data_IF_089394069131
#
_entry.id   IF_089394069131
#
_cell.length_a   1.000
_cell.length_b   1.000
_cell.length_c   1.000
_cell.angle_alpha   90.00
_cell.angle_beta   90.00
_cell.angle_gamma   90.00
#
_symmetry.space_group_name_H-M   'P 1'
#
loop_
_entity.id
_entity.type
_entity.pdbx_description
1 polymer ?
#
# COMPACT_ATOMS: atom_id res chain seq x y z
N UNK A 1 -76.27 -1.38 -6.40
CA UNK A 1 -75.33 -2.12 -6.69
C UNK A 1 -74.41 -1.91 -6.52
N UNK A 2 -73.21 -2.38 -5.30
CA UNK A 2 -71.87 -1.82 -4.73
C UNK A 2 -70.70 -1.50 -5.83
N UNK A 3 -70.16 -1.23 -6.44
CA UNK A 3 -69.13 -0.90 -7.72
C UNK A 3 -67.54 -0.93 -6.77
N UNK A 4 -67.00 -1.89 -6.46
CA UNK A 4 -65.46 -2.17 -5.98
C UNK A 4 -64.94 -1.66 -6.64
N UNK A 5 -63.99 -1.12 -6.41
CA UNK A 5 -62.31 -0.19 -7.11
C UNK A 5 -61.52 -0.62 -6.43
N UNK A 6 -60.78 -1.37 -6.74
CA UNK A 6 -59.79 -2.54 -6.74
C UNK A 6 -58.44 -1.18 -6.85
N UNK A 7 -57.52 -1.08 -6.18
CA UNK A 7 -56.50 -0.07 -6.30
C UNK A 7 -55.37 -0.96 -6.32
N UNK A 8 -54.47 -1.40 -7.34
CA UNK A 8 -52.87 -1.73 -6.87
C UNK A 8 -51.84 -0.69 -7.23
N UNK A 9 -51.60 -0.22 -5.92
CA UNK A 9 -50.34 1.02 -6.30
C UNK A 9 -48.80 0.58 -6.61
N UNK A 10 -48.58 1.37 -7.76
CA UNK A 10 -47.44 1.10 -8.52
C UNK A 10 -46.17 0.83 -7.61
N UNK A 11 -45.59 -0.55 -7.71
CA UNK A 11 -44.20 -1.39 -6.98
C UNK A 11 -43.29 -0.55 -7.52
N UNK A 12 -42.66 0.97 -6.92
CA UNK A 12 -41.64 1.50 -7.22
C UNK A 12 -40.37 1.00 -7.62
N UNK A 13 -40.01 -0.41 -6.64
CA UNK A 13 -39.09 -1.31 -6.97
C UNK A 13 -38.85 -2.20 -8.24
N UNK A 14 -40.02 -2.19 -8.81
CA UNK A 14 -40.00 -3.09 -9.79
C UNK A 14 -39.72 -2.30 -10.72
N UNK A 15 -40.00 -0.81 -11.21
CA UNK A 15 -40.04 0.29 -11.89
C UNK A 15 -38.48 0.52 -11.88
N UNK A 16 -38.14 0.86 -10.51
CA UNK A 16 -35.98 0.59 -10.65
C UNK A 16 -35.41 -0.13 -11.07
N UNK A 17 -35.47 -1.57 -10.89
CA UNK A 17 -35.46 -2.47 -11.86
C UNK A 17 -35.38 -2.69 -13.19
N UNK A 18 -36.25 -2.12 -13.79
CA UNK A 18 -36.48 -1.54 -15.05
C UNK A 18 -35.77 -0.72 -15.84
N UNK A 19 -35.45 0.24 -14.88
CA UNK A 19 -34.71 1.48 -15.41
C UNK A 19 -33.99 1.15 -16.41
N UNK A 20 -33.20 1.62 -17.75
CA UNK A 20 -32.55 1.33 -18.27
C UNK A 20 -31.23 2.26 -17.84
N UNK A 21 -29.93 1.87 -17.45
CA UNK A 21 -28.66 2.42 -17.25
C UNK A 21 -28.04 1.95 -15.90
N UNK A 22 -28.09 0.69 -15.31
CA UNK A 22 -27.66 0.02 -14.61
C UNK A 22 -26.88 -0.65 -15.74
N UNK A 23 -25.43 -1.23 -14.77
CA UNK A 23 -24.22 -1.86 -15.37
C UNK A 23 -24.20 -3.50 -14.52
N UNK A 24 -24.71 -4.41 -15.39
CA UNK A 24 -23.87 -5.50 -14.59
C UNK A 24 -22.71 -5.44 -13.29
N UNK A 25 -23.52 -6.30 -12.30
CA UNK A 25 -22.22 -6.14 -10.95
C UNK A 25 -20.95 -7.22 -11.67
N UNK A 26 -20.97 -8.27 -12.61
CA UNK A 26 -19.92 -8.88 -13.59
C UNK A 26 -19.00 -7.73 -14.30
N UNK A 27 -19.69 -7.01 -14.92
CA UNK A 27 -19.30 -5.71 -15.87
C UNK A 27 -18.35 -4.69 -15.52
N UNK A 28 -19.71 -4.31 -14.09
CA UNK A 28 -18.93 -3.56 -12.90
C UNK A 28 -17.58 -3.53 -12.76
N UNK A 29 -17.25 -5.14 -12.65
CA UNK A 29 -16.36 -5.50 -11.24
C UNK A 29 -15.11 -5.59 -12.42
N UNK A 30 -15.06 -6.32 -13.52
CA UNK A 30 -14.54 -6.01 -14.50
C UNK A 30 -13.57 -5.09 -15.00
N UNK A 31 -14.65 -3.68 -15.09
CA UNK A 31 -14.07 -2.76 -15.44
C UNK A 31 -13.31 -1.45 -14.48
N UNK A 32 -13.61 -2.01 -13.83
CA UNK A 32 -12.98 -1.64 -12.21
C UNK A 32 -11.49 -2.18 -12.09
N UNK A 33 -11.33 -3.66 -12.39
CA UNK A 33 -10.04 -4.34 -12.72
C UNK A 33 -9.24 -3.70 -13.92
N UNK A 34 -9.90 -3.42 -14.83
CA UNK A 34 -9.00 -3.24 -15.90
C UNK A 34 -8.82 -1.60 -15.32
N UNK A 35 -9.54 -0.37 -15.02
CA UNK A 35 -9.20 0.81 -14.39
C UNK A 35 -7.88 0.67 -13.33
N UNK A 36 -8.05 -0.18 -12.39
CA UNK A 36 -6.37 -0.68 -11.35
C UNK A 36 -5.30 -1.21 -12.02
N UNK A 37 -5.85 -2.12 -13.17
CA UNK A 37 -4.36 -2.42 -13.63
C UNK A 37 -4.05 -1.54 -15.09
N UNK A 38 -4.87 -0.59 -15.48
CA UNK A 38 -3.74 0.70 -16.00
C UNK A 38 -3.04 1.72 -15.10
N UNK A 39 -3.44 1.56 -14.16
CA UNK A 39 -2.35 2.31 -12.91
C UNK A 39 -1.44 1.84 -12.37
N UNK A 40 -0.99 0.57 -12.72
CA UNK A 40 -0.33 -0.56 -11.90
C UNK A 40 1.48 0.16 -11.99
N UNK A 41 1.02 1.05 -13.83
CA UNK A 41 2.09 1.55 -13.91
C UNK A 41 3.06 2.82 -13.20
N UNK A 42 2.02 3.33 -13.31
CA UNK A 42 2.03 4.77 -12.37
C UNK A 42 2.46 4.67 -11.13
N UNK A 43 1.65 3.90 -10.52
CA UNK A 43 1.88 3.25 -9.16
C UNK A 43 3.28 2.81 -8.96
N UNK A 44 4.04 2.05 -9.78
CA UNK A 44 5.61 1.33 -9.53
C UNK A 44 6.24 2.70 -10.13
N UNK A 45 6.29 3.69 -10.82
CA UNK A 45 6.62 4.98 -11.23
C UNK A 45 6.96 5.99 -10.11
N UNK A 46 5.41 5.95 -8.81
CA UNK A 46 5.83 7.00 -8.24
C UNK A 46 6.55 6.02 -6.58
N UNK A 47 6.38 4.99 -7.17
CA UNK A 47 7.15 4.32 -5.52
C UNK A 47 8.62 4.24 -5.88
N UNK A 48 8.86 4.58 -7.31
CA UNK A 48 10.26 4.58 -7.50
C UNK A 48 10.83 5.88 -7.06
N UNK A 49 9.70 7.04 -7.29
CA UNK A 49 9.83 8.47 -6.83
C UNK A 49 10.35 8.32 -5.16
N UNK A 50 9.46 7.65 -4.52
CA UNK A 50 9.44 7.80 -2.82
C UNK A 50 10.56 7.06 -2.55
N UNK A 51 11.44 5.68 -3.56
CA UNK A 51 12.41 5.04 -2.83
C UNK A 51 13.60 6.28 -3.28
N UNK A 52 13.63 6.80 -4.00
CA UNK A 52 14.61 8.06 -4.66
C UNK A 52 14.55 8.50 -3.96
N UNK A 53 13.61 9.42 -2.88
CA UNK A 53 13.54 10.20 -2.02
C UNK A 53 14.07 10.15 -0.58
N UNK A 54 13.37 8.60 -0.11
CA UNK A 54 13.79 7.94 1.06
C UNK A 54 15.51 7.49 1.04
N UNK A 55 15.91 7.23 -0.01
CA UNK A 55 17.34 6.99 0.49
C UNK A 55 18.16 8.06 -0.02
N UNK A 56 17.68 9.40 -0.50
CA UNK A 56 18.61 10.74 -0.11
C UNK A 56 18.28 11.36 0.66
N UNK A 57 17.17 11.17 2.10
CA UNK A 57 16.98 11.39 2.71
C UNK A 57 17.91 10.78 3.93
N UNK A 58 17.82 9.40 3.73
CA UNK A 58 18.42 8.58 4.77
C UNK A 58 20.45 8.23 4.56
N UNK A 59 20.82 9.22 2.97
CA UNK A 59 21.82 8.91 3.22
C UNK A 59 22.40 10.61 3.77
N UNK A 60 21.71 11.78 4.03
CA UNK A 60 22.38 12.53 5.06
C UNK A 60 22.34 12.58 6.66
N UNK A 61 21.74 11.41 6.83
CA UNK A 61 21.77 11.12 8.04
C UNK A 61 23.60 10.59 8.96
N UNK A 62 23.95 11.35 9.90
CA UNK A 62 25.06 11.14 10.44
C UNK A 62 24.93 10.20 11.48
N UNK A 63 26.14 9.65 12.38
CA UNK A 63 26.01 8.95 13.39
C UNK A 63 25.12 8.70 14.30
N UNK A 64 24.79 10.09 14.58
CA UNK A 64 23.79 10.08 15.81
C UNK A 64 22.55 10.23 15.18
N UNK A 65 22.00 10.00 16.34
CA UNK A 65 20.38 10.23 16.07
C UNK A 65 19.81 11.94 16.02
N UNK A 66 19.17 11.99 14.64
CA UNK A 66 18.32 13.51 14.60
C UNK A 66 16.99 13.12 14.21
N UNK A 67 16.18 13.79 15.26
CA UNK A 67 14.69 13.71 15.23
C UNK A 67 14.22 13.92 13.75
N UNK A 68 14.47 15.40 13.25
CA UNK A 68 13.67 15.80 12.40
C UNK A 68 14.22 15.24 11.22
N UNK A 69 15.59 13.97 10.79
CA UNK A 69 15.54 13.57 9.74
C UNK A 69 14.74 12.18 9.93
N UNK A 70 14.58 11.63 11.15
CA UNK A 70 13.88 10.15 11.26
C UNK A 70 12.48 10.76 11.28
N UNK A 71 11.95 12.05 11.57
CA UNK A 71 10.55 12.10 11.12
C UNK A 71 10.41 12.37 9.48
N UNK A 72 11.34 13.60 8.77
CA UNK A 72 11.33 13.70 6.92
C UNK A 72 10.91 11.98 6.91
N UNK A 73 11.74 11.41 7.14
CA UNK A 73 12.33 10.27 6.52
C UNK A 73 10.60 9.22 6.58
N UNK A 74 10.33 9.09 7.85
CA UNK A 74 8.76 8.47 8.33
C UNK A 74 7.52 9.14 6.95
N UNK A 75 7.86 10.28 7.26
CA UNK A 75 6.72 10.95 6.27
C UNK A 75 6.95 10.66 4.89
N UNK A 76 8.14 10.41 4.38
CA UNK A 76 8.39 10.21 3.37
C UNK A 76 7.83 8.67 2.86
N UNK A 77 7.88 7.90 3.35
CA UNK A 77 7.81 6.35 3.77
C UNK A 77 5.93 5.90 4.03
N UNK A 78 5.67 6.73 5.03
CA UNK A 78 4.33 6.62 5.67
C UNK A 78 3.24 6.53 4.61
N UNK A 79 3.81 7.90 3.78
CA UNK A 79 2.35 8.84 2.76
C UNK A 79 1.83 7.62 1.79
N UNK A 80 2.81 6.48 0.91
CA UNK A 80 2.18 6.01 -0.11
C UNK A 80 2.05 4.78 0.47
N UNK A 81 1.55 4.30 1.80
CA UNK A 81 1.23 2.90 2.31
C UNK A 81 -0.31 2.98 1.80
N UNK A 82 -0.57 2.10 1.32
CA UNK A 82 -1.89 1.79 1.04
C UNK A 82 -2.20 1.48 -0.62
N UNK A 83 -1.56 2.49 -1.26
CA UNK A 83 -1.84 2.31 -2.45
C UNK A 83 -0.98 1.33 -3.35
N UNK A 84 0.29 0.87 -3.28
CA UNK A 84 0.39 -0.39 -3.62
C UNK A 84 -0.31 -1.61 -3.88
N UNK A 85 -0.59 -1.58 -2.41
CA UNK A 85 -1.67 -2.86 -2.19
C UNK A 85 -3.05 -2.70 -3.26
N UNK A 86 -3.65 -1.39 -3.40
CA UNK A 86 -4.68 -0.93 -4.25
C UNK A 86 -4.31 -1.40 -5.56
N UNK A 87 -2.89 -1.51 -5.76
CA UNK A 87 -2.44 -2.03 -7.48
C UNK A 87 -2.08 -3.38 -7.51
N UNK A 88 -2.17 -4.20 -6.58
CA UNK A 88 -1.51 -5.40 -6.50
C UNK A 88 -0.28 -5.87 -5.96
N UNK A 89 0.49 -4.46 -5.19
CA UNK A 89 1.93 -4.44 -5.10
C UNK A 89 1.85 -4.96 -3.57
N UNK A 90 1.08 -6.00 -2.70
CA UNK A 90 1.24 -6.18 -1.62
C UNK A 90 2.80 -6.19 -0.64
N UNK A 91 3.35 -6.77 -1.33
CA UNK A 91 4.74 -6.85 -0.69
C UNK A 91 5.56 -5.71 -0.80
N UNK A 92 5.49 -4.79 -1.35
CA UNK A 92 6.09 -3.06 -1.36
C UNK A 92 5.25 -2.54 -0.01
N UNK A 93 3.66 -2.73 0.03
CA UNK A 93 3.16 -2.21 1.50
C UNK A 93 3.29 -2.80 2.37
N UNK A 94 4.18 -3.86 2.14
CA UNK A 94 4.41 -4.82 3.36
C UNK A 94 5.97 -4.20 4.16
N UNK A 95 6.61 -3.94 2.53
CA UNK A 95 8.16 -3.61 3.12
C UNK A 95 7.59 -1.97 3.98
N UNK A 96 6.80 -1.24 2.81
CA UNK A 96 6.72 0.40 3.80
C UNK A 96 6.41 0.21 5.18
N UNK A 97 5.49 -0.81 5.29
CA UNK A 97 5.20 -0.58 6.90
C UNK A 97 5.93 -1.38 7.74
N UNK A 98 6.98 -2.04 7.24
CA UNK A 98 7.74 -2.83 8.05
C UNK A 98 8.88 -1.78 8.33
N UNK A 99 9.27 -0.89 7.33
CA UNK A 99 10.39 0.95 7.41
C UNK A 99 9.77 1.20 8.35
N UNK A 100 8.31 2.04 7.95
CA UNK A 100 7.48 3.19 9.18
C UNK A 100 7.95 2.48 10.67
N UNK A 101 7.45 0.90 10.82
CA UNK A 101 7.39 0.39 11.90
C UNK A 101 8.97 0.30 12.93
N UNK A 102 9.68 0.43 11.76
CA UNK A 102 11.46 0.59 12.39
C UNK A 102 11.45 1.65 12.96
N UNK A 103 11.43 3.08 11.82
CA UNK A 103 11.41 4.49 12.17
C UNK A 103 10.30 4.61 13.46
N UNK A 104 9.51 4.45 13.91
CA UNK A 104 8.92 4.78 14.99
C UNK A 104 9.22 4.16 16.37
N UNK A 105 9.99 2.92 15.77
CA UNK A 105 10.69 2.39 17.43
C UNK A 105 12.09 2.98 17.36
N UNK A 106 12.60 3.23 16.35
CA UNK A 106 14.44 4.00 16.32
C UNK A 106 13.73 5.54 17.04
N UNK A 107 12.89 6.15 17.12
CA UNK A 107 12.00 7.60 17.26
C UNK A 107 11.69 7.53 18.51
N UNK A 108 11.15 5.96 19.14
CA UNK A 108 10.75 5.76 20.67
C UNK A 108 12.16 5.98 21.34
N UNK A 109 12.94 5.26 20.46
CA UNK A 109 14.30 4.84 21.58
C UNK A 109 15.42 6.37 21.54
N UNK A 110 15.26 7.37 20.70
CA UNK A 110 16.38 8.02 20.18
C UNK A 110 17.14 7.44 19.98
N UNK A 111 17.39 6.48 18.74
CA UNK A 111 18.25 5.78 18.10
C UNK A 111 18.59 6.05 17.08
N UNK A 112 19.81 5.74 16.27
CA UNK A 112 19.81 5.62 15.19
C UNK A 112 20.11 4.50 14.62
N UNK A 113 20.03 3.67 13.71
CA UNK A 113 20.64 2.42 13.04
C UNK A 113 20.57 2.81 11.47
N UNK A 114 21.43 2.68 11.26
CA UNK A 114 21.97 3.20 9.91
C UNK A 114 21.95 2.00 9.19
N UNK A 115 22.54 0.49 9.67
CA UNK A 115 22.10 -0.45 9.24
C UNK A 115 21.11 -1.30 8.51
N UNK A 116 20.41 -1.27 9.54
CA UNK A 116 18.92 -1.49 9.51
C UNK A 116 17.88 -0.50 8.68
N UNK A 117 18.20 0.89 8.96
CA UNK A 117 17.17 1.46 7.55
C UNK A 117 18.25 1.29 6.36
N UNK A 118 19.07 0.96 5.85
CA UNK A 118 19.66 0.64 4.91
C UNK A 118 18.96 -0.39 4.16
N UNK A 119 19.34 -1.83 5.10
CA UNK A 119 18.43 -2.88 4.94
C UNK A 119 17.63 -2.97 4.16
N UNK A 120 16.14 -2.30 5.27
CA UNK A 120 14.47 -1.64 4.57
C UNK A 120 14.57 -1.26 3.90
N UNK A 121 15.44 -0.26 3.07
CA UNK A 121 15.61 0.40 2.00
C UNK A 121 16.00 -0.09 0.85
N UNK A 122 16.96 -1.50 0.94
CA UNK A 122 17.54 -2.33 -0.15
C UNK A 122 16.19 -3.22 -0.42
N UNK A 123 15.60 -4.09 0.66
CA UNK A 123 14.41 -4.85 0.19
C UNK A 123 13.32 -4.13 -0.16
N UNK A 124 13.05 -2.38 -0.20
CA UNK A 124 12.04 -1.78 -0.91
C UNK A 124 12.21 -1.90 -2.38
N UNK A 125 13.54 -1.28 -2.78
CA UNK A 125 14.05 -1.54 -4.31
C UNK A 125 14.32 -2.49 -4.97
N UNK A 126 14.63 -4.21 -3.89
CA UNK A 126 14.04 -5.36 -4.81
C UNK A 126 13.00 -5.76 -4.97
N UNK A 127 11.68 -5.53 -4.09
CA UNK A 127 10.63 -5.55 -4.49
C UNK A 127 10.11 -4.95 -5.48
N UNK A 128 10.56 -3.29 -5.65
CA UNK A 128 10.08 -2.90 -6.92
C UNK A 128 10.46 -3.21 -8.17
N UNK A 129 11.81 -4.02 -8.27
CA UNK A 129 12.47 -4.66 -9.31
C UNK A 129 11.69 -6.44 -9.80
N UNK A 130 11.42 -7.19 -8.19
CA UNK A 130 11.01 -8.54 -8.55
C UNK A 130 9.48 -8.51 -8.98
N UNK A 131 8.80 -7.42 -8.43
CA UNK A 131 7.05 -7.00 -8.89
C UNK A 131 7.09 -6.98 -10.23
N UNK A 132 8.31 -6.11 -10.91
CA UNK A 132 8.36 -5.49 -12.61
C UNK A 132 8.89 -7.11 -13.43
N UNK A 133 9.20 -8.31 -12.36
CA UNK A 133 9.93 -9.30 -13.04
C UNK A 133 8.76 -10.52 -12.99
N UNK A 134 7.84 -10.62 -11.93
CA UNK A 134 6.37 -11.40 -11.19
C UNK A 134 7.51 -12.48 -10.78
N UNK A 135 8.20 -12.52 -10.23
CA UNK A 135 9.24 -13.37 -9.21
C UNK A 135 8.94 -13.58 -7.91
N UNK A 136 7.83 -14.75 -7.97
CA UNK A 136 7.11 -14.42 -6.60
C UNK A 136 7.94 -15.42 -5.72
N UNK A 137 8.96 -15.98 -5.94
CA UNK A 137 10.04 -16.96 -5.08
C UNK A 137 10.85 -15.60 -4.16
N UNK A 138 11.74 -14.80 -5.12
CA UNK A 138 12.40 -14.33 -4.90
C UNK A 138 11.39 -12.87 -4.07
N UNK A 139 10.31 -12.59 -4.47
CA UNK A 139 9.66 -11.88 -3.64
C UNK A 139 9.41 -12.18 -2.31
N UNK A 140 8.92 -13.86 -1.88
CA UNK A 140 8.74 -14.68 -0.22
C UNK A 140 10.03 -14.17 0.08
N UNK A 141 11.26 -14.48 -0.71
CA UNK A 141 12.50 -14.58 0.20
C UNK A 141 12.72 -13.50 0.70
N UNK A 142 12.95 -12.31 0.17
CA UNK A 142 12.69 -11.00 0.48
C UNK A 142 11.88 -10.62 1.99
N UNK A 143 10.89 -10.95 1.71
CA UNK A 143 9.99 -10.69 2.99
C UNK A 143 10.73 -11.43 3.96
N UNK A 144 10.60 -12.79 3.90
CA UNK A 144 11.36 -13.54 5.10
C UNK A 144 12.53 -13.24 5.29
N UNK A 145 13.32 -12.58 4.72
CA UNK A 145 14.65 -11.89 5.44
C UNK A 145 14.48 -10.43 6.55
N UNK A 146 13.28 -10.09 5.85
CA UNK A 146 12.78 -8.47 6.12
C UNK A 146 12.24 -8.84 7.70
N UNK A 147 11.18 -9.82 7.62
CA UNK A 147 10.58 -10.44 9.01
C UNK A 147 11.63 -10.65 10.21
N UNK A 148 12.83 -11.30 9.76
CA UNK A 148 13.85 -11.75 10.56
C UNK A 148 14.90 -9.96 11.18
N UNK A 149 14.64 -9.48 10.34
CA UNK A 149 15.46 -7.79 10.91
C UNK A 149 14.46 -7.02 11.56
N UNK A 150 13.37 -7.31 11.47
CA UNK A 150 12.45 -6.22 12.08
C UNK A 150 11.98 -6.34 13.36
N UNK A 151 12.14 -7.84 13.93
CA UNK A 151 11.82 -9.20 14.93
C UNK A 151 12.81 -8.44 15.98
N UNK A 152 14.05 -7.65 15.35
CA UNK A 152 14.59 -6.97 16.37
C UNK A 152 14.25 -5.63 17.20
N UNK A 153 13.66 -5.18 16.04
CA UNK A 153 12.98 -3.76 16.54
C UNK A 153 11.13 -4.32 17.37
N UNK A 154 10.84 -5.31 17.20
CA UNK A 154 9.48 -5.51 17.45
C UNK A 154 9.54 -4.76 19.27
N UNK A 155 8.34 -3.89 19.38
CA UNK A 155 8.29 -3.69 20.82
C UNK A 155 7.84 -5.11 21.32
N UNK A 156 8.31 -5.49 22.47
CA UNK A 156 7.82 -6.39 23.55
C UNK A 156 6.59 -5.92 24.27
N UNK A 157 5.51 -6.68 23.53
CA UNK A 157 4.22 -6.83 24.60
C UNK A 157 4.11 -6.47 26.20
#
# INVERSE_FOLDING_TARGET
MSSVRIHTPPVKLAKLLRTPGGLPVAEAVQRAGAGLASLKTECLGELKTVLEQAEACAARAGPDYDAALAGELYDIVAKPIGVPSVCGLTAVDTALISLSDLLDYLKGQERWDANAVTVHLRAFRLLLHTEGSADVAGTQAILAGLRKVSQRYAKPE
#
